data_IF_518729379747
#
_entry.id   IF_518729379747
#
_cell.length_a   1.000
_cell.length_b   1.000
_cell.length_c   1.000
_cell.angle_alpha   90.00
_cell.angle_beta   90.00
_cell.angle_gamma   90.00
#
_symmetry.space_group_name_H-M   'P 1'
#
loop_
_entity.id
_entity.type
_entity.pdbx_description
1 polymer ?
#
# COMPACT_ATOMS: atom_id res chain seq x y z
N UNK A 1 -3.76 -15.31 11.81
CA UNK A 1 -3.42 -14.34 12.95
C UNK A 1 -4.49 -13.52 13.44
N UNK A 2 -4.70 -12.70 14.68
CA UNK A 2 -5.27 -11.72 14.95
C UNK A 2 -4.95 -10.87 14.29
N UNK A 3 -5.86 -9.36 14.55
CA UNK A 3 -5.41 -8.04 13.67
C UNK A 3 -4.09 -7.69 14.93
N UNK A 4 -4.48 -7.36 16.16
CA UNK A 4 -3.39 -6.51 16.89
C UNK A 4 -2.05 -7.72 16.96
N UNK A 5 -2.24 -8.63 16.86
CA UNK A 5 -0.63 -9.98 16.33
C UNK A 5 -0.11 -9.45 14.97
N UNK A 6 -1.10 -8.93 13.77
CA UNK A 6 -0.17 -8.68 12.46
C UNK A 6 -0.15 -7.65 12.79
N UNK A 7 -0.53 -6.47 12.79
CA UNK A 7 -0.01 -5.07 13.70
C UNK A 7 0.98 -5.22 14.02
N UNK A 8 1.33 -5.94 14.98
CA UNK A 8 2.75 -5.74 15.52
C UNK A 8 4.03 -6.59 14.90
N UNK A 9 3.61 -7.73 13.84
CA UNK A 9 4.36 -8.13 13.19
C UNK A 9 5.00 -7.53 11.79
N UNK A 10 4.20 -6.26 11.23
CA UNK A 10 4.57 -5.48 9.91
C UNK A 10 5.53 -4.91 10.54
N UNK A 11 6.46 -5.06 9.63
CA UNK A 11 7.37 -4.05 10.01
C UNK A 11 7.25 -2.97 8.56
N UNK A 12 7.12 -1.46 9.20
CA UNK A 12 6.98 -0.53 8.32
C UNK A 12 8.12 -0.33 7.38
N UNK A 13 9.38 -0.39 8.39
CA UNK A 13 10.41 -0.47 7.02
C UNK A 13 10.53 -0.85 5.86
N UNK A 14 9.51 -1.85 5.23
CA UNK A 14 9.09 -2.34 4.51
C UNK A 14 8.22 -1.90 3.39
N UNK A 15 7.56 -0.77 4.21
CA UNK A 15 6.18 -0.07 3.60
C UNK A 15 7.01 1.28 3.31
N UNK A 16 7.71 1.86 4.07
CA UNK A 16 8.26 3.13 3.52
C UNK A 16 9.74 2.89 3.57
N UNK A 17 10.24 3.71 2.40
CA UNK A 17 9.65 4.73 1.43
C UNK A 17 8.59 3.61 0.67
N UNK A 18 7.50 4.63 -0.36
CA UNK A 18 6.83 4.39 -1.19
C UNK A 18 7.59 3.33 -2.29
N UNK A 19 7.12 2.20 -2.95
CA UNK A 19 8.05 1.25 -3.52
C UNK A 19 8.62 2.03 -4.95
N UNK A 20 9.42 1.51 -6.07
CA UNK A 20 9.76 2.22 -7.17
C UNK A 20 8.45 2.55 -8.33
N UNK A 21 8.62 3.31 -8.88
CA UNK A 21 7.23 3.91 -10.22
C UNK A 21 7.47 2.80 -11.03
N UNK A 22 8.49 2.17 -11.60
CA UNK A 22 8.13 0.68 -12.61
C UNK A 22 7.50 -0.51 -11.40
N UNK A 23 7.87 -0.92 -10.81
CA UNK A 23 6.89 -1.24 -9.85
C UNK A 23 5.45 -1.26 -9.92
N UNK A 24 4.93 -0.35 -9.54
CA UNK A 24 4.08 0.81 -9.36
C UNK A 24 3.34 0.67 -10.57
N UNK A 25 3.86 0.97 -11.77
CA UNK A 25 3.72 0.68 -13.07
C UNK A 25 3.15 -0.39 -13.67
N UNK A 26 3.98 -1.43 -13.26
CA UNK A 26 3.61 -3.23 -13.82
C UNK A 26 2.76 -3.89 -12.65
N UNK A 27 2.09 -3.39 -11.39
CA UNK A 27 1.19 -3.52 -10.53
C UNK A 27 -0.12 -3.41 -11.24
N UNK A 28 -0.23 -2.01 -11.85
CA UNK A 28 -2.07 -0.95 -12.21
C UNK A 28 -1.47 -1.64 -13.34
N UNK A 29 -0.79 -1.55 -14.19
CA UNK A 29 -0.85 -2.40 -15.31
C UNK A 29 -1.27 -3.94 -15.89
N UNK A 30 -1.27 -4.74 -14.67
CA UNK A 30 -1.29 -6.03 -14.69
C UNK A 30 -2.96 -6.25 -14.21
N UNK A 31 -3.79 -4.99 -14.25
CA UNK A 31 -4.97 -5.12 -13.48
C UNK A 31 -5.89 -4.41 -14.29
N UNK A 32 -6.38 -5.47 -15.87
CA UNK A 32 -7.41 -5.12 -16.52
C UNK A 32 -8.36 -3.87 -16.45
N UNK A 33 -8.33 -3.45 -15.84
CA UNK A 33 -9.67 -2.79 -15.55
C UNK A 33 -9.88 -2.32 -13.90
N UNK A 34 -9.64 -1.14 -13.64
CA UNK A 34 -10.12 -0.64 -12.15
C UNK A 34 -10.65 0.44 -12.57
N UNK A 35 -11.69 0.58 -13.17
CA UNK A 35 -12.25 1.31 -13.59
C UNK A 35 -12.81 2.53 -12.54
N UNK A 36 -12.40 2.65 -11.48
CA UNK A 36 -12.91 4.48 -10.62
C UNK A 36 -12.09 4.62 -9.39
N UNK A 37 -11.29 5.22 -9.90
CA UNK A 37 -10.05 5.63 -8.71
C UNK A 37 -9.32 7.38 -8.99
N UNK A 38 -10.59 8.27 -9.40
CA UNK A 38 -9.76 9.53 -8.82
C UNK A 38 -10.07 10.03 -7.42
N UNK A 39 -10.03 8.49 -5.95
CA UNK A 39 -9.87 9.10 -5.05
C UNK A 39 -8.86 7.86 -4.46
N UNK A 40 -7.56 8.37 -5.09
CA UNK A 40 -6.32 7.80 -3.81
C UNK A 40 -5.55 7.18 -4.37
N UNK A 41 -4.77 7.11 -5.49
CA UNK A 41 -3.40 6.44 -6.12
C UNK A 41 -2.64 5.74 -5.11
N UNK A 42 -2.23 7.38 -4.28
CA UNK A 42 -1.23 6.97 -3.29
C UNK A 42 -1.77 5.63 -1.97
N UNK A 43 -2.98 5.97 -1.59
CA UNK A 43 -3.61 4.84 -0.47
C UNK A 43 -3.73 3.73 -1.48
N UNK A 44 -4.03 3.27 -2.89
CA UNK A 44 -3.59 2.11 -3.66
C UNK A 44 -2.01 1.58 -3.46
N UNK A 45 -1.05 2.49 -3.25
CA UNK A 45 0.09 1.95 -3.71
C UNK A 45 0.73 1.68 -2.49
N UNK A 46 -0.12 2.13 -1.18
CA UNK A 46 0.58 1.94 0.45
C UNK A 46 -0.06 0.54 0.46
N UNK A 47 -1.62 0.04 0.23
CA UNK A 47 -1.93 -0.54 0.48
C UNK A 47 -1.40 -2.00 -0.23
N UNK A 48 -0.88 -1.40 -1.89
CA UNK A 48 0.09 -2.54 -2.41
C UNK A 48 1.23 -2.94 -1.39
N UNK A 49 2.07 -2.17 -0.76
CA UNK A 49 3.44 -2.20 0.16
C UNK A 49 3.02 -2.71 1.30
N UNK A 50 1.74 -2.60 1.96
CA UNK A 50 1.61 -3.21 2.93
C UNK A 50 0.53 -4.99 2.61
N UNK A 51 0.43 -5.04 1.40
CA UNK A 51 -0.36 -6.43 1.34
C UNK A 51 1.41 -7.07 0.81
N UNK A 52 2.07 -7.05 0.62
CA UNK A 52 3.74 -7.28 -0.01
C UNK A 52 4.40 -7.52 1.32
N UNK A 53 3.86 -6.61 2.32
CA UNK A 53 5.04 -7.21 3.70
C UNK A 53 3.98 -8.24 4.48
N UNK A 54 3.30 -8.28 4.21
CA UNK A 54 1.70 -9.41 4.81
C UNK A 54 2.31 -10.10 4.42
N UNK A 55 2.21 -10.76 2.86
CA UNK A 55 2.51 -11.73 2.25
C UNK A 55 4.14 -12.24 3.00
N UNK A 56 4.85 -11.52 3.12
CA UNK A 56 6.28 -11.47 3.75
C UNK A 56 6.37 -12.33 4.63
N UNK A 57 5.43 -11.93 5.73
CA UNK A 57 5.02 -12.63 6.80
C UNK A 57 4.12 -13.65 7.05
N UNK A 58 4.06 -14.35 5.65
CA UNK A 58 2.85 -15.24 5.66
C UNK A 58 1.61 -15.51 6.08
N UNK A 59 1.02 -13.75 5.61
CA UNK A 59 -0.61 -13.50 6.10
C UNK A 59 -1.21 -13.49 4.44
N UNK A 60 -1.90 -13.83 4.79
CA UNK A 60 -3.09 -14.14 3.03
C UNK A 60 -4.41 -13.49 2.84
N UNK A 61 -5.00 -13.68 4.32
CA UNK A 61 -6.58 -13.35 4.48
C UNK A 61 -6.16 -11.63 3.93
N UNK A 62 -7.30 -11.40 2.79
CA UNK A 62 -7.28 -10.37 2.58
C UNK A 62 -8.27 -9.80 3.57
N UNK A 63 -8.83 -10.00 4.45
CA UNK A 63 -9.81 -9.26 4.84
C UNK A 63 -8.95 -8.31 5.94
N UNK A 64 -8.02 -9.05 6.79
CA UNK A 64 -7.19 -8.76 7.61
C UNK A 64 -5.98 -7.50 7.03
N UNK A 65 -5.22 -7.73 5.70
CA UNK A 65 -4.77 -7.01 5.50
C UNK A 65 -5.63 -5.89 5.07
N UNK A 66 -6.88 -5.77 4.26
CA UNK A 66 -7.26 -4.43 4.60
C UNK A 66 -7.60 -3.70 5.98
N UNK A 67 -7.96 -4.32 6.76
CA UNK A 67 -8.10 -3.76 8.39
C UNK A 67 -6.51 -3.34 8.67
N UNK A 68 -5.53 -4.25 8.37
CA UNK A 68 -4.35 -3.47 8.77
C UNK A 68 -3.68 -2.28 7.91
N UNK A 69 -3.66 -2.33 6.79
CA UNK A 69 -3.75 -1.15 5.58
C UNK A 69 -4.65 0.03 6.30
N UNK A 70 -5.60 0.20 6.13
CA UNK A 70 -6.63 1.18 6.68
C UNK A 70 -5.89 1.86 8.22
N UNK A 71 -6.06 0.86 9.09
CA UNK A 71 -4.93 0.99 10.38
C UNK A 71 -3.91 1.65 10.10
N UNK A 72 -3.31 0.97 9.58
CA UNK A 72 -1.87 1.96 9.16
C UNK A 72 -1.70 3.23 8.30
N UNK A 73 -2.76 3.41 7.46
CA UNK A 73 -3.01 4.91 6.56
C UNK A 73 -3.17 5.72 7.46
N UNK A 74 -4.54 5.29 8.97
CA UNK A 74 -4.75 6.06 9.37
C UNK A 74 -3.48 6.81 10.46
N UNK A 75 -2.66 5.75 11.04
CA UNK A 75 -1.70 6.61 11.60
C UNK A 75 -0.44 6.87 10.71
N UNK A 76 -0.38 6.81 9.60
CA UNK A 76 0.90 7.18 9.22
C UNK A 76 1.14 8.86 9.03
N UNK A 77 2.11 9.29 9.52
CA UNK A 77 2.27 11.06 9.11
C UNK A 77 1.86 11.54 7.78
N UNK A 78 2.14 12.85 7.81
CA UNK A 78 2.17 13.83 7.15
C UNK A 78 2.95 13.57 5.76
N UNK A 79 4.72 13.29 6.22
CA UNK A 79 5.41 12.88 5.55
C UNK A 79 5.12 11.81 4.70
N UNK A 80 4.95 10.11 5.15
CA UNK A 80 4.68 9.35 4.75
C UNK A 80 3.66 9.40 4.06
N UNK A 81 2.40 9.85 3.96
CA UNK A 81 1.48 10.00 2.87
C UNK A 81 1.76 10.90 1.92
N UNK A 82 2.77 12.17 2.27
CA UNK A 82 2.91 13.17 1.06
C UNK A 82 3.71 12.25 -0.21
N UNK A 83 5.22 11.17 0.25
CA UNK A 83 5.38 10.69 -0.08
C UNK A 83 4.72 9.16 -1.80
N UNK A 84 3.76 8.65 -0.82
CA UNK A 84 2.58 7.96 -1.91
C UNK A 84 1.74 8.48 -2.42
N UNK A 85 1.66 10.37 -2.07
CA UNK A 85 1.05 11.29 -3.08
C UNK A 85 1.31 11.68 -4.21
N UNK A 86 2.87 11.73 -4.11
CA UNK A 86 3.82 12.12 -5.01
C UNK A 86 4.20 11.32 -5.75
N UNK A 87 4.36 9.83 -5.46
CA UNK A 87 4.56 8.42 -6.40
C UNK A 87 3.42 8.36 -7.28
N UNK A 88 1.92 8.66 -6.42
CA UNK A 88 0.86 8.70 -7.38
C UNK A 88 0.71 10.14 -8.47
N UNK A 89 1.25 10.76 -8.26
CA UNK A 89 1.14 12.30 -9.24
C UNK A 89 2.07 11.65 -10.44
N UNK A 90 3.40 11.44 -9.89
CA UNK A 90 4.74 10.75 -10.96
C UNK A 90 4.14 9.78 -11.77
N UNK A 91 3.23 8.79 -11.35
CA UNK A 91 2.52 7.64 -12.34
C UNK A 91 1.59 7.91 -13.30
N UNK A 92 0.71 9.47 -12.46
CA UNK A 92 -0.47 10.05 -13.80
C UNK A 92 0.64 10.83 -15.28
N UNK A 93 1.64 11.26 -14.51
CA UNK A 93 2.29 12.17 -15.77
C UNK A 93 3.77 11.16 -16.44
N UNK A 94 3.53 9.90 -16.46
CA UNK A 94 3.83 8.83 -17.29
C UNK A 94 3.24 8.03 -18.51
#
# INVERSE_FOLDING_TARGET
MSNDTLLANINRNNIHPPPEIEEVLNFFNSKKHMRDYNRCHAYMIFRYSVTKECKRIGEFNVTLIRKAADHLWKNSTTQEKSEYVNLGQRKENL
#
